data_IF_273991412678
#
_entry.id   IF_273991412678
#
_cell.length_a   1.000
_cell.length_b   1.000
_cell.length_c   1.000
_cell.angle_alpha   90.00
_cell.angle_beta   90.00
_cell.angle_gamma   90.00
#
_symmetry.space_group_name_H-M   'P 1'
#
loop_
_entity.id
_entity.type
_entity.pdbx_description
1 polymer ?
#
# COMPACT_ATOMS: atom_id res chain seq x y z
N UNK A 1 21.80 -22.89 42.10
CA UNK A 1 21.98 -22.23 41.30
C UNK A 1 20.75 -21.92 39.84
N UNK A 2 20.43 -20.81 40.40
CA UNK A 2 19.46 -20.13 39.70
C UNK A 2 19.49 -19.66 38.45
N UNK A 3 18.78 -20.61 37.36
CA UNK A 3 18.25 -20.05 36.24
C UNK A 3 17.69 -18.64 35.92
N UNK A 4 18.37 -17.71 35.23
CA UNK A 4 17.46 -16.75 35.24
C UNK A 4 16.46 -16.37 34.32
N UNK A 5 15.29 -15.89 34.96
CA UNK A 5 13.90 -15.83 33.85
C UNK A 5 14.09 -15.97 33.08
N UNK A 6 13.33 -16.63 31.97
CA UNK A 6 13.03 -16.38 30.70
C UNK A 6 11.65 -15.45 30.54
N UNK A 7 12.56 -14.15 30.80
CA UNK A 7 11.45 -13.11 30.59
C UNK A 7 11.11 -12.97 29.17
N UNK A 8 10.02 -13.37 28.32
CA UNK A 8 9.40 -13.53 27.34
C UNK A 8 9.38 -11.64 26.03
N UNK A 9 10.75 -12.07 25.54
CA UNK A 9 11.16 -10.39 24.41
C UNK A 9 10.46 -10.27 23.59
N UNK A 10 9.17 -10.84 23.48
CA UNK A 10 8.31 -10.76 22.19
C UNK A 10 7.95 -9.67 22.11
N UNK A 11 6.98 -8.87 23.29
CA UNK A 11 6.09 -7.77 23.18
C UNK A 11 6.56 -6.76 23.31
N UNK A 12 7.94 -5.75 22.78
CA UNK A 12 7.85 -4.30 23.20
C UNK A 12 9.09 -3.65 22.96
N UNK A 13 9.64 -4.45 21.50
CA UNK A 13 10.77 -3.38 20.62
C UNK A 13 10.13 -2.97 19.54
N UNK A 14 10.17 -1.20 19.45
CA UNK A 14 9.47 -0.78 18.33
C UNK A 14 10.42 -1.36 16.85
N UNK A 15 9.97 -0.68 15.75
CA UNK A 15 10.59 -0.94 14.69
C UNK A 15 11.89 -0.40 14.68
N UNK A 16 12.24 0.96 15.18
CA UNK A 16 13.11 2.06 15.38
C UNK A 16 13.91 1.20 16.78
N UNK A 17 13.66 0.51 17.30
CA UNK A 17 14.67 -0.27 18.65
C UNK A 17 15.48 -0.89 17.61
N UNK A 18 14.31 -1.85 16.60
CA UNK A 18 15.19 -2.99 15.60
C UNK A 18 16.14 -3.02 14.34
N UNK A 19 15.63 -1.10 14.02
CA UNK A 19 16.52 -0.96 12.69
C UNK A 19 17.95 -0.97 13.76
N UNK A 20 18.17 0.41 14.86
CA UNK A 20 19.27 0.33 15.70
C UNK A 20 20.20 -0.88 16.06
N UNK A 21 19.39 -1.48 16.76
CA UNK A 21 20.09 -2.71 17.19
C UNK A 21 20.75 -3.68 15.88
N UNK A 22 20.22 -3.51 14.72
CA UNK A 22 20.29 -4.26 13.05
C UNK A 22 22.01 -3.48 12.79
N UNK A 23 22.36 -1.95 13.35
CA UNK A 23 23.65 -1.75 13.05
C UNK A 23 24.92 -2.37 13.66
N UNK A 24 24.35 -3.22 14.80
CA UNK A 24 25.41 -3.95 15.72
C UNK A 24 25.49 -5.43 15.01
N UNK A 25 24.36 -5.87 15.01
CA UNK A 25 23.62 -7.57 14.77
C UNK A 25 22.26 -7.21 13.35
N UNK A 26 23.44 -7.65 12.07
CA UNK A 26 22.36 -7.74 11.03
C UNK A 26 20.96 -8.68 11.19
N UNK A 27 21.15 -9.73 11.73
CA UNK A 27 20.14 -10.26 11.64
C UNK A 27 18.85 -10.10 12.50
N UNK A 28 18.85 -8.91 13.32
CA UNK A 28 17.86 -8.27 14.27
C UNK A 28 16.87 -7.61 12.91
N UNK A 29 17.35 -7.57 11.60
CA UNK A 29 16.58 -6.63 10.89
C UNK A 29 15.72 -7.79 9.95
N UNK A 30 15.96 -8.95 10.55
CA UNK A 30 15.17 -10.09 9.59
C UNK A 30 13.49 -9.97 10.87
N UNK A 31 13.82 -9.56 11.80
CA UNK A 31 12.48 -9.31 12.71
C UNK A 31 11.74 -8.29 11.97
N UNK A 32 12.03 -6.92 11.65
CA UNK A 32 11.24 -6.32 10.68
C UNK A 32 10.63 -6.86 9.60
N UNK A 33 11.30 -8.20 8.93
CA UNK A 33 10.68 -8.07 7.59
C UNK A 33 9.59 -9.13 8.02
N UNK A 34 9.86 -10.15 8.92
CA UNK A 34 8.47 -10.63 9.54
C UNK A 34 7.25 -10.06 9.84
N UNK A 35 7.57 -8.64 10.31
CA UNK A 35 6.44 -8.35 10.60
C UNK A 35 5.89 -7.72 9.52
N UNK A 36 6.53 -6.77 8.72
CA UNK A 36 6.36 -5.93 7.50
C UNK A 36 5.62 -7.00 5.94
N UNK A 37 6.73 -7.05 5.69
CA UNK A 37 6.60 -8.29 4.80
C UNK A 37 5.04 -8.33 4.21
N UNK A 38 4.40 -9.35 4.89
CA UNK A 38 2.41 -9.56 4.67
C UNK A 38 1.94 -8.25 4.11
N UNK A 39 2.55 -7.10 5.00
CA UNK A 39 1.37 -5.81 4.48
C UNK A 39 2.04 -5.22 3.36
N UNK A 40 3.45 -5.32 2.92
CA UNK A 40 3.92 -4.54 1.90
C UNK A 40 3.56 -5.64 0.44
N UNK A 41 3.73 -6.88 0.42
CA UNK A 41 3.02 -7.85 -0.34
C UNK A 41 1.83 -7.58 -0.64
N UNK A 42 0.65 -7.52 -0.06
CA UNK A 42 -0.73 -7.45 -0.34
C UNK A 42 -0.63 -6.20 -0.58
N UNK A 43 -0.41 -4.73 -0.38
CA UNK A 43 -0.27 -3.50 -1.34
C UNK A 43 0.48 -3.89 -2.24
N UNK A 44 1.53 -4.25 -2.56
CA UNK A 44 2.11 -4.52 -4.53
C UNK A 44 0.95 -5.09 -4.66
N UNK A 45 1.06 -6.24 -4.51
CA UNK A 45 -0.17 -7.40 -5.23
C UNK A 45 -1.15 -6.61 -5.66
N UNK A 46 -1.60 -6.41 -5.16
CA UNK A 46 -2.75 -5.15 -5.31
C UNK A 46 -2.59 -4.57 -6.51
N UNK A 47 -1.50 -3.41 -7.00
CA UNK A 47 -1.05 -3.14 -7.70
C UNK A 47 -0.40 -3.82 -9.21
N UNK A 48 0.50 -4.61 -8.87
CA UNK A 48 0.84 -5.02 -9.76
C UNK A 48 0.48 -6.85 -10.23
N UNK A 49 0.21 -7.33 -9.26
CA UNK A 49 -0.48 -9.18 -9.13
C UNK A 49 1.24 -9.60 -8.01
N UNK A 50 0.67 -11.08 -8.04
CA UNK A 50 1.34 -11.40 -7.30
C UNK A 50 3.18 -12.07 -7.57
N UNK A 51 2.83 -12.40 -9.07
CA UNK A 51 4.24 -12.04 -10.12
C UNK A 51 4.97 -11.65 -9.37
N UNK A 52 5.01 -9.93 -9.77
CA UNK A 52 5.60 -9.12 -9.46
C UNK A 52 5.98 -8.85 -7.89
N UNK A 53 4.96 -9.19 -7.01
CA UNK A 53 4.91 -8.45 -5.50
C UNK A 53 6.42 -9.00 -5.30
N UNK A 54 6.35 -10.47 -4.85
CA UNK A 54 7.70 -11.07 -4.10
C UNK A 54 8.62 -10.34 -4.64
N UNK A 55 9.41 -10.12 -6.00
CA UNK A 55 10.59 -9.04 -6.19
C UNK A 55 10.49 -8.04 -5.75
N UNK A 56 9.64 -7.11 -5.38
CA UNK A 56 9.15 -5.53 -4.97
C UNK A 56 9.20 -5.57 -3.83
N UNK A 57 8.88 -7.01 -2.89
CA UNK A 57 8.93 -6.61 -1.58
C UNK A 57 10.60 -7.03 -1.17
N UNK A 58 11.10 -8.00 -1.97
CA UNK A 58 12.29 -8.14 -2.12
C UNK A 58 13.19 -6.94 -2.23
N UNK A 59 13.27 -6.55 -3.09
CA UNK A 59 14.23 -4.99 -3.57
C UNK A 59 13.35 -3.85 -2.39
N UNK A 60 12.75 -3.87 -1.73
CA UNK A 60 12.16 -3.05 -0.73
C UNK A 60 12.95 -3.03 0.70
N UNK A 61 12.83 -4.29 1.15
CA UNK A 61 13.62 -5.08 2.23
C UNK A 61 15.09 -4.76 2.05
N UNK A 62 15.79 -5.19 0.75
CA UNK A 62 16.76 -4.95 0.76
C UNK A 62 17.52 -3.45 0.63
N UNK A 63 16.72 -2.45 -0.12
CA UNK A 63 17.16 -0.90 0.21
C UNK A 63 16.68 -0.41 1.89
N UNK A 64 15.76 -0.72 2.19
CA UNK A 64 15.52 -0.47 3.33
C UNK A 64 16.53 -1.21 4.05
N UNK A 65 16.97 -2.16 4.08
CA UNK A 65 18.58 -2.96 5.04
C UNK A 65 19.56 -1.94 4.53
N UNK A 66 20.11 -1.66 3.24
CA UNK A 66 21.07 -0.73 2.82
C UNK A 66 21.04 0.52 3.67
N UNK A 67 20.07 0.95 3.91
CA UNK A 67 19.46 2.74 4.29
C UNK A 67 19.29 2.78 5.29
N UNK A 68 18.94 1.23 6.52
CA UNK A 68 18.50 1.48 7.88
C UNK A 68 19.32 2.11 8.34
N UNK A 69 20.79 3.07 8.49
CA UNK A 69 21.56 3.69 8.92
C UNK A 69 21.35 5.29 9.23
N UNK A 70 20.32 5.51 7.72
CA UNK A 70 19.60 6.82 7.79
C UNK A 70 18.27 6.33 7.85
N UNK A 71 17.79 5.73 8.75
CA UNK A 71 16.57 5.62 9.46
C UNK A 71 16.53 6.57 10.43
N UNK A 72 15.56 7.81 10.70
CA UNK A 72 15.07 8.67 11.85
C UNK A 72 14.18 8.12 13.08
N UNK A 73 15.51 7.34 14.09
CA UNK A 73 14.66 6.79 15.33
C UNK A 73 14.41 6.64 16.21
N UNK A 74 13.76 8.67 15.53
CA UNK A 74 12.81 9.29 16.68
C UNK A 74 11.18 8.55 16.07
N UNK A 75 11.35 7.92 14.86
CA UNK A 75 9.43 7.39 14.77
C UNK A 75 9.80 6.21 15.06
N UNK A 76 8.86 5.55 16.00
CA UNK A 76 8.97 4.20 16.36
C UNK A 76 8.51 2.78 15.06
N UNK A 77 7.66 4.00 14.15
CA UNK A 77 6.85 2.85 13.07
C UNK A 77 8.16 2.73 12.01
N UNK A 78 8.57 1.79 11.19
CA UNK A 78 8.93 2.10 10.14
C UNK A 78 8.22 1.35 9.24
N UNK A 79 6.90 1.23 9.24
CA UNK A 79 6.09 0.61 8.40
C UNK A 79 5.90 1.76 6.78
N UNK A 80 6.02 3.58 7.65
CA UNK A 80 5.31 4.39 6.41
C UNK A 80 6.86 4.27 5.25
N UNK A 81 8.10 4.34 5.87
CA UNK A 81 9.57 4.16 5.63
C UNK A 81 9.62 2.95 4.01
N UNK A 82 8.78 2.05 4.80
CA UNK A 82 9.07 0.52 4.20
C UNK A 82 7.99 0.91 2.65
N UNK A 83 6.75 1.27 2.91
CA UNK A 83 6.21 1.92 2.09
C UNK A 83 6.70 2.94 0.88
N UNK A 84 7.30 4.38 1.26
CA UNK A 84 8.20 4.90 0.46
C UNK A 84 8.79 4.01 -0.36
N UNK A 85 9.85 2.96 -0.01
CA UNK A 85 10.48 2.47 -1.11
C UNK A 85 10.14 1.56 -1.71
N UNK A 86 8.68 0.47 -1.66
CA UNK A 86 8.04 0.17 -2.49
C UNK A 86 7.38 0.33 -3.76
N UNK A 87 6.33 2.24 -2.84
CA UNK A 87 5.95 2.58 -3.63
C UNK A 87 7.01 3.47 -4.89
N UNK A 88 8.00 3.48 -4.10
CA UNK A 88 9.29 3.76 -5.63
C UNK A 88 9.40 2.47 -6.44
N UNK A 89 9.36 1.40 -6.12
CA UNK A 89 9.72 0.26 -7.47
C UNK A 89 8.61 0.40 -8.14
N UNK A 90 7.09 0.14 -7.48
CA UNK A 90 6.12 0.11 -7.78
C UNK A 90 6.21 1.23 -9.36
N UNK A 91 6.63 2.20 -9.42
CA UNK A 91 6.91 3.37 -10.11
C UNK A 91 7.20 2.97 -10.93
N UNK A 92 8.63 1.56 -11.44
CA UNK A 92 9.14 1.05 -12.29
C UNK A 92 8.36 0.55 -12.94
N UNK A 93 7.40 -0.11 -12.30
CA UNK A 93 6.46 -1.14 -13.25
C UNK A 93 4.84 -0.36 -13.52
N UNK A 94 4.80 0.73 -13.68
CA UNK A 94 3.85 1.79 -14.13
C UNK A 94 3.28 1.24 -15.32
N UNK A 95 3.97 1.27 -16.22
CA UNK A 95 3.20 0.25 -17.50
C UNK A 95 2.44 -0.87 -16.69
N UNK A 96 2.92 -1.96 -16.18
CA UNK A 96 2.11 -3.32 -15.59
C UNK A 96 1.21 -2.92 -14.78
N UNK A 97 1.51 -2.07 -13.85
CA UNK A 97 0.11 -1.35 -13.18
C UNK A 97 -0.97 -0.59 -13.71
N UNK A 98 -0.91 0.03 -15.36
CA UNK A 98 -2.30 0.54 -15.60
C UNK A 98 -2.64 -0.51 -16.71
N UNK A 99 -2.17 -1.44 -16.95
CA UNK A 99 -2.34 -2.44 -17.92
C UNK A 99 -3.36 -3.22 -17.44
N UNK A 100 -2.63 -3.29 -16.17
CA UNK A 100 -3.64 -4.41 -14.86
C UNK A 100 -5.13 -3.51 -14.43
N UNK A 101 -5.21 -2.39 -14.24
CA UNK A 101 -6.34 -1.57 -13.81
C UNK A 101 -7.21 -1.76 -15.01
N UNK A 102 -6.60 -1.36 -16.54
CA UNK A 102 -7.34 -1.38 -17.70
C UNK A 102 -7.92 -2.94 -18.10
N UNK A 103 -6.84 -3.89 -17.40
CA UNK A 103 -7.81 -5.09 -17.51
C UNK A 103 -9.06 -5.43 -16.93
N UNK A 104 -9.02 -4.95 -15.30
CA UNK A 104 -9.74 -5.22 -14.45
C UNK A 104 -11.34 -4.03 -14.94
N UNK A 105 -10.96 -3.23 -15.71
CA UNK A 105 -12.20 -2.21 -15.90
C UNK A 105 -13.14 -2.95 -16.69
N UNK A 106 -12.36 -4.23 -17.83
CA UNK A 106 -12.90 -4.53 -18.79
C UNK A 106 -13.71 -6.23 -18.16
N UNK A 107 -13.46 -6.44 -17.28
CA UNK A 107 -13.55 -8.12 -16.73
C UNK A 107 -14.31 -7.42 -15.65
N UNK A 108 -14.56 -6.72 -14.84
CA UNK A 108 -14.92 -6.16 -13.70
C UNK A 108 -14.74 -7.02 -12.88
N UNK A 109 -13.56 -7.58 -12.33
CA UNK A 109 -13.01 -7.98 -11.28
C UNK A 109 -11.85 -7.45 -10.45
N UNK A 110 -11.84 -6.59 -9.48
CA UNK A 110 -10.27 -6.09 -8.94
C UNK A 110 -10.10 -7.29 -8.05
N UNK A 111 -8.64 -7.59 -7.83
CA UNK A 111 -8.08 -8.44 -6.81
C UNK A 111 -8.90 -8.35 -5.41
N UNK A 112 -9.73 -8.97 -4.66
CA UNK A 112 -10.09 -8.97 -3.50
C UNK A 112 -8.89 -9.64 -2.78
N UNK A 113 -9.32 -9.05 -1.54
CA UNK A 113 -7.67 -9.25 0.01
C UNK A 113 -8.95 -10.27 0.53
N UNK A 114 -9.24 -11.49 0.35
CA UNK A 114 -9.70 -12.54 1.33
C UNK A 114 -10.87 -12.67 1.20
N UNK A 115 -10.95 -13.75 1.34
CA UNK A 115 -11.96 -15.19 2.01
C UNK A 115 -12.91 -14.71 1.48
N UNK A 116 -13.12 -16.28 -0.48
CA UNK A 116 -14.32 -16.03 -1.31
C UNK A 116 -15.07 -17.11 -0.37
N UNK A 117 -16.22 -17.21 0.38
CA UNK A 117 -17.51 -18.24 0.64
C UNK A 117 -18.75 -17.80 0.70
N UNK A 118 -18.90 -16.28 1.04
CA UNK A 118 -20.43 -15.85 1.49
C UNK A 118 -20.74 -14.71 0.88
N UNK A 119 -20.66 -14.50 -0.09
CA UNK A 119 -21.21 -13.02 -0.27
C UNK A 119 -21.80 -13.23 -2.35
N UNK A 120 -23.00 -13.88 -2.75
CA UNK A 120 -22.90 -14.42 -4.63
C UNK A 120 -24.03 -13.01 -4.22
N UNK A 121 -24.62 -11.99 -3.44
CA UNK A 121 -25.94 -11.03 -3.52
C UNK A 121 -25.12 -10.01 -3.24
N UNK A 122 -23.77 -9.87 -2.97
CA UNK A 122 -23.15 -8.81 -2.16
C UNK A 122 -21.76 -8.19 -3.75
N UNK A 123 -21.70 -9.69 -4.59
CA UNK A 123 -21.16 -9.51 -5.47
C UNK A 123 -21.76 -8.95 -7.10
N UNK A 124 -23.04 -9.04 -6.91
CA UNK A 124 -23.75 -8.14 -7.98
C UNK A 124 -23.54 -6.50 -7.97
N UNK A 125 -23.64 -5.98 -6.70
CA UNK A 125 -23.44 -4.78 -5.93
C UNK A 125 -22.52 -4.41 -6.14
N UNK A 126 -21.47 -4.79 -6.08
CA UNK A 126 -20.08 -4.98 -5.89
C UNK A 126 -19.11 -4.71 -7.10
N UNK A 127 -19.36 -5.72 -8.45
CA UNK A 127 -19.05 -5.50 -9.46
C UNK A 127 -19.63 -3.96 -10.58
N UNK A 128 -20.59 -3.61 -9.89
CA UNK A 128 -21.50 -2.22 -10.47
C UNK A 128 -20.06 -0.99 -10.43
N UNK A 129 -19.47 -1.11 -9.28
CA UNK A 129 -18.80 -0.16 -8.41
C UNK A 129 -17.23 -0.58 -8.98
N UNK A 130 -16.76 -2.12 -9.01
CA UNK A 130 -15.36 -2.37 -9.37
C UNK A 130 -15.23 -1.83 -10.59
N UNK A 131 -16.04 -1.94 -12.02
CA UNK A 131 -15.29 -1.41 -12.98
C UNK A 131 -14.68 0.24 -13.11
N UNK A 132 -15.87 0.70 -12.68
CA UNK A 132 -15.95 2.25 -12.53
C UNK A 132 -14.32 2.52 -11.80
N UNK A 133 -14.07 2.01 -10.66
CA UNK A 133 -13.04 2.23 -9.83
C UNK A 133 -12.01 1.64 -10.60
N UNK A 134 -11.37 0.92 -10.95
CA UNK A 134 -10.08 0.36 -11.93
C UNK A 134 -10.12 1.37 -13.02
N UNK A 135 -11.20 1.88 -13.81
CA UNK A 135 -11.06 2.75 -14.85
C UNK A 135 -10.63 4.32 -14.01
N UNK A 136 -11.42 5.01 -13.32
CA UNK A 136 -10.73 5.84 -12.61
C UNK A 136 -8.91 5.42 -11.41
N UNK A 137 -8.56 4.51 -11.04
CA UNK A 137 -7.65 3.92 -10.99
C UNK A 137 -6.47 4.70 -12.31
N UNK A 138 -6.75 3.73 -13.29
CA UNK A 138 -6.20 3.95 -14.46
C UNK A 138 -6.08 5.30 -14.98
N UNK A 139 -7.07 5.93 -14.70
CA UNK A 139 -6.95 7.59 -15.18
C UNK A 139 -5.99 8.72 -14.70
N UNK A 140 -5.61 8.01 -13.44
CA UNK A 140 -5.09 9.21 -12.25
C UNK A 140 -4.31 9.31 -12.12
N UNK A 141 -3.02 10.18 -12.95
CA UNK A 141 -1.58 10.30 -12.49
C UNK A 141 -1.22 9.36 -11.34
N UNK A 142 0.01 8.58 -11.35
CA UNK A 142 0.93 8.41 -11.65
C UNK A 142 0.91 8.64 -9.45
N UNK A 143 1.18 10.27 -9.45
CA UNK A 143 1.78 10.49 -8.25
C UNK A 143 0.04 10.82 -7.24
N UNK A 144 -0.90 11.14 -8.30
CA UNK A 144 -2.03 10.73 -7.27
C UNK A 144 -2.68 9.70 -6.76
N UNK A 145 -2.61 8.47 -7.85
CA UNK A 145 -2.80 7.81 -7.61
C UNK A 145 -2.11 7.03 -6.26
N UNK A 146 -0.47 7.17 -6.35
CA UNK A 146 0.35 6.52 -5.33
C UNK A 146 -0.45 7.28 -3.91
N UNK A 147 -0.59 8.69 -3.68
CA UNK A 147 -1.04 9.15 -2.85
C UNK A 147 -2.34 8.58 -2.35
N UNK A 148 -3.26 8.61 -3.34
CA UNK A 148 -4.96 7.68 -2.74
C UNK A 148 -4.63 6.59 -2.34
N UNK A 149 -3.72 5.31 -2.86
CA UNK A 149 -3.50 4.36 -2.69
C UNK A 149 -2.99 4.28 -1.15
N UNK A 150 -1.96 5.26 -0.50
CA UNK A 150 -1.12 4.49 0.52
C UNK A 150 -2.23 5.56 1.68
N UNK A 151 -2.74 6.20 2.02
CA UNK A 151 -4.03 6.76 2.49
C UNK A 151 -5.21 5.70 2.62
N UNK A 152 -5.85 4.75 1.32
CA UNK A 152 -7.05 4.25 1.13
C UNK A 152 -6.63 2.50 1.40
N UNK A 153 -5.57 2.10 1.15
CA UNK A 153 -5.28 0.49 1.22
C UNK A 153 -3.45 0.16 2.11
N UNK A 154 -2.99 1.18 3.03
CA UNK A 154 -2.09 0.99 3.99
C UNK A 154 -2.51 1.87 5.12
N UNK A 155 -3.61 2.60 4.72
CA UNK A 155 -4.35 3.48 6.27
C UNK A 155 -3.12 4.38 6.93
N UNK A 156 -2.32 4.83 6.35
CA UNK A 156 -1.32 5.75 6.34
C UNK A 156 -2.59 7.21 6.85
N UNK A 157 -1.68 8.16 7.52
CA UNK A 157 -1.95 9.27 7.51
C UNK A 157 -1.55 10.15 7.06
N UNK A 158 -2.24 11.79 6.64
CA UNK A 158 -0.86 12.41 5.79
C UNK A 158 0.02 12.79 5.97
N UNK A 159 0.31 12.56 7.01
CA UNK A 159 1.82 12.84 7.65
C UNK A 159 2.92 11.29 7.59
N UNK A 160 2.37 11.07 7.53
CA UNK A 160 2.80 9.34 7.37
C UNK A 160 3.07 8.93 5.82
N UNK A 161 1.67 9.56 4.74
CA UNK A 161 2.28 9.46 3.33
C UNK A 161 2.60 10.78 2.80
N UNK A 162 2.81 12.17 3.67
CA UNK A 162 4.29 12.60 3.50
C UNK A 162 5.59 12.54 3.71
N UNK A 163 5.90 11.62 4.44
CA UNK A 163 6.91 10.91 4.98
C UNK A 163 7.71 10.27 4.02
N UNK A 164 6.37 8.99 3.70
CA UNK A 164 6.79 7.85 2.98
C UNK A 164 7.64 8.35 1.46
N UNK A 165 6.95 9.77 0.77
CA UNK A 165 6.61 10.29 -0.11
C UNK A 165 7.91 11.42 -0.35
N UNK A 166 8.15 11.80 1.00
CA UNK A 166 9.13 12.81 0.69
C UNK A 166 8.74 14.29 0.11
N UNK A 167 7.61 14.29 0.50
CA UNK A 167 6.79 15.36 -0.23
C UNK A 167 6.49 16.35 1.37
N UNK A 168 5.71 17.86 0.85
CA UNK A 168 4.90 18.20 1.93
C UNK A 168 3.65 18.10 1.96
N UNK A 169 2.57 18.60 3.60
CA UNK A 169 1.71 18.02 3.92
C UNK A 169 0.84 17.79 2.76
N UNK A 170 1.05 19.76 2.40
CA UNK A 170 0.28 20.47 1.43
C UNK A 170 -0.20 19.61 0.06
N UNK A 171 1.02 19.13 0.05
CA UNK A 171 1.07 18.30 -1.76
C UNK A 171 0.23 16.80 -1.47
N UNK A 172 0.22 16.36 -0.28
CA UNK A 172 -0.62 15.07 -0.06
C UNK A 172 -1.67 15.44 -0.15
N UNK A 173 -2.41 16.58 0.47
CA UNK A 173 -3.96 16.86 0.66
C UNK A 173 -4.09 17.26 -0.81
N UNK A 174 -3.77 18.02 -1.71
CA UNK A 174 -3.68 18.40 -2.78
C UNK A 174 -4.19 17.45 -3.85
N UNK A 175 -2.60 16.66 -3.92
CA UNK A 175 -3.03 15.25 -4.64
C UNK A 175 -3.94 14.34 -4.24
N UNK A 176 -4.60 14.04 -3.14
CA UNK A 176 -5.74 13.62 -2.42
C UNK A 176 -6.58 13.90 -2.81
N UNK A 177 -6.98 15.10 -2.71
CA UNK A 177 -8.06 16.13 -3.14
C UNK A 177 -8.50 15.64 -4.91
N UNK A 178 -7.32 15.89 -5.81
CA UNK A 178 -7.45 15.83 -7.39
C UNK A 178 -8.09 14.09 -7.59
N UNK A 179 -7.16 13.18 -6.51
CA UNK A 179 -7.80 11.84 -7.34
C UNK A 179 -9.08 11.83 -6.63
N UNK A 180 -9.36 12.28 -5.53
CA UNK A 180 -10.98 12.11 -4.96
C UNK A 180 -12.07 12.34 -5.65
N UNK A 181 -11.62 13.58 -6.51
CA UNK A 181 -12.42 14.11 -7.77
C UNK A 181 -12.69 13.38 -8.86
N UNK A 182 -11.67 12.96 -9.45
CA UNK A 182 -11.82 11.85 -10.18
C UNK A 182 -12.30 10.68 -10.38
N UNK A 183 -11.96 10.08 -8.81
CA UNK A 183 -12.86 8.99 -8.77
C UNK A 183 -14.27 8.74 -8.56
N UNK A 184 -14.73 10.38 -7.83
CA UNK A 184 -16.03 10.78 -7.80
C UNK A 184 -16.79 10.73 -9.00
N UNK A 185 -15.93 11.37 -9.92
CA UNK A 185 -16.42 11.45 -11.29
C UNK A 185 -16.76 10.57 -12.11
N UNK A 186 -16.01 9.62 -12.10
CA UNK A 186 -15.76 8.26 -12.51
C UNK A 186 -16.82 7.30 -12.05
N UNK A 187 -17.24 7.25 -10.90
CA UNK A 187 -18.38 6.97 -10.07
C UNK A 187 -19.98 7.57 -9.98
N UNK A 188 -19.88 8.22 -9.64
CA UNK A 188 -21.21 9.39 -10.28
C UNK A 188 -21.58 9.34 -11.05
N UNK A 189 -20.88 9.64 -12.66
CA UNK A 189 -21.09 8.99 -14.07
C UNK A 189 -21.91 7.74 -14.12
N UNK A 190 -22.10 6.73 -13.15
CA UNK A 190 -22.31 5.34 -13.11
C UNK A 190 -24.04 5.21 -12.60
N UNK A 191 -24.83 6.17 -12.25
CA UNK A 191 -25.47 5.81 -11.11
C UNK A 191 -27.04 5.76 -12.59
N UNK A 192 -27.40 4.28 -12.05
CA UNK A 192 -28.39 4.37 -13.32
C UNK A 192 -29.39 4.93 -12.78
N UNK A 193 -29.60 5.93 -12.12
CA UNK A 193 -30.93 6.73 -11.79
C UNK A 193 -31.37 7.37 -12.80
N UNK A 194 -30.11 8.13 -13.44
CA UNK A 194 -30.16 9.09 -14.21
C UNK A 194 -31.18 8.85 -16.07
N UNK A 195 -30.89 7.65 -16.17
CA UNK A 195 -31.92 7.26 -17.37
C UNK A 195 -33.33 7.12 -16.82
N UNK A 196 -34.53 8.04 -16.65
CA UNK A 196 -35.72 8.13 -16.98
C UNK A 196 -35.80 9.74 -16.46
N UNK A 197 -36.58 10.58 -17.94
CA UNK A 197 -37.06 11.66 -18.29
C UNK A 197 -37.32 12.12 -19.48
N UNK A 198 -39.12 11.47 -19.82
CA UNK A 198 -39.35 11.51 -21.11
C UNK A 198 -38.96 13.09 -21.66
#
# INVERSE_FOLDING_TARGET
>A
MKRPDHMPLSTTLSDADLIERSWRDPEDFALLFDRHAGRIHRYVARRLGDDAADDVVSETFLAAFRQRRDYDTARPEALPWLYGFATNFIRRHRRTEIHRYKAYAKVGVLPDAGDAAEQALERASAHAVRRPLAQALASLKSRDRDVLLLVAWADLTYEEVADALSIPIGTVRSRLNRARVIVRDVLGSTDPTTEHTP
#
